data_IF_629963954183
#
_entry.id   IF_629963954183
#
_cell.length_a   1.000
_cell.length_b   1.000
_cell.length_c   1.000
_cell.angle_alpha   90.00
_cell.angle_beta   90.00
_cell.angle_gamma   90.00
#
_symmetry.space_group_name_H-M   'P 1'
#
loop_
_entity.id
_entity.type
_entity.pdbx_description
1 polymer ?
#
# COMPACT_ATOMS: atom_id res chain seq x y z
N UNK A 1 -8.62 17.22 -3.59
CA UNK A 1 -8.22 17.67 -5.05
C UNK A 1 -7.00 17.24 -5.10
N UNK A 2 -5.81 17.54 -5.13
CA UNK A 2 -4.51 17.15 -5.76
C UNK A 2 -4.31 15.96 -6.28
N UNK A 3 -4.78 14.77 -5.81
CA UNK A 3 -4.69 13.71 -5.80
C UNK A 3 -5.82 13.09 -7.04
N UNK A 4 -6.69 13.68 -7.67
CA UNK A 4 -7.55 13.94 -8.81
C UNK A 4 -6.50 14.74 -10.32
N UNK A 5 -5.74 15.86 -9.84
CA UNK A 5 -5.41 16.62 -10.63
C UNK A 5 -4.04 15.79 -11.21
N UNK A 6 -3.26 15.17 -9.98
CA UNK A 6 -1.79 14.46 -10.51
C UNK A 6 -2.60 12.71 -11.25
N UNK A 7 -3.53 12.29 -11.13
CA UNK A 7 -3.81 11.53 -12.02
C UNK A 7 -3.60 9.98 -11.10
N UNK A 8 -3.41 10.33 -10.20
CA UNK A 8 -2.84 9.08 -9.26
C UNK A 8 -3.81 7.74 -9.73
N UNK A 9 -5.09 8.15 -9.23
CA UNK A 9 -6.19 7.32 -8.78
C UNK A 9 -6.02 6.96 -9.89
N UNK A 10 -5.67 7.02 -11.23
CA UNK A 10 -6.50 6.75 -12.40
C UNK A 10 -5.06 5.26 -12.47
N UNK A 11 -3.51 5.58 -12.58
CA UNK A 11 -3.11 5.18 -12.37
C UNK A 11 -2.83 4.18 -11.59
N UNK A 12 -3.51 4.00 -10.33
CA UNK A 12 -3.09 2.70 -9.61
C UNK A 12 -4.59 1.93 -9.78
N UNK A 13 -5.58 2.31 -10.14
CA UNK A 13 -6.63 1.39 -10.67
C UNK A 13 -6.15 0.69 -12.43
N UNK A 14 -5.68 1.48 -13.23
CA UNK A 14 -4.86 0.73 -14.23
C UNK A 14 -3.98 -0.06 -13.42
N UNK A 15 -3.33 0.08 -12.83
CA UNK A 15 -2.01 -0.98 -12.08
C UNK A 15 -2.79 -2.11 -12.17
N UNK A 16 -3.57 -1.92 -10.62
CA UNK A 16 -4.55 -3.19 -10.17
C UNK A 16 -5.24 -4.10 -11.11
N UNK A 17 -5.62 -3.17 -12.44
CA UNK A 17 -6.56 -4.04 -13.65
C UNK A 17 -5.57 -4.71 -14.25
N UNK A 18 -4.74 -3.88 -14.88
CA UNK A 18 -3.09 -4.73 -15.02
C UNK A 18 -2.71 -5.95 -14.82
N UNK A 19 -2.26 -5.74 -13.83
CA UNK A 19 -1.91 -6.71 -12.83
C UNK A 19 -2.62 -8.07 -12.86
N UNK A 20 -3.87 -7.29 -12.34
CA UNK A 20 -5.22 -8.78 -12.17
C UNK A 20 -5.10 -9.88 -13.44
N UNK A 21 -5.13 -8.67 -14.52
CA UNK A 21 -4.82 -9.61 -16.12
C UNK A 21 -3.83 -10.06 -16.38
N UNK A 22 -2.77 -9.79 -16.35
CA UNK A 22 -1.10 -10.49 -15.93
C UNK A 22 -1.26 -11.75 -15.33
N UNK A 23 -2.14 -11.53 -14.30
CA UNK A 23 -1.82 -12.63 -13.09
C UNK A 23 -2.54 -14.32 -13.75
N UNK A 24 -4.11 -13.53 -13.86
CA UNK A 24 -4.91 -14.29 -14.84
C UNK A 24 -4.44 -14.94 -16.01
N UNK A 25 -3.51 -14.54 -17.02
CA UNK A 25 -3.32 -14.70 -18.14
C UNK A 25 -2.34 -15.80 -18.02
N UNK A 26 -1.24 -15.47 -17.72
CA UNK A 26 0.05 -16.15 -16.93
C UNK A 26 -0.63 -17.79 -16.21
N UNK A 27 -1.83 -17.52 -15.04
CA UNK A 27 -1.76 -18.40 -14.43
C UNK A 27 -2.75 -19.93 -15.70
N UNK A 28 -3.83 -19.31 -16.17
CA UNK A 28 -4.22 -19.69 -17.56
C UNK A 28 -3.13 -20.32 -18.60
N UNK A 29 -2.54 -19.43 -19.23
CA UNK A 29 -1.72 -20.13 -20.43
C UNK A 29 -0.82 -21.36 -19.84
N UNK A 30 -0.27 -21.45 -18.42
CA UNK A 30 0.41 -22.76 -17.68
C UNK A 30 -0.41 -23.17 -17.84
N UNK A 31 -1.71 -23.21 -16.92
CA UNK A 31 -2.65 -24.17 -16.57
C UNK A 31 -3.27 -25.21 -17.82
N UNK A 32 -3.30 -24.41 -18.73
CA UNK A 32 -4.74 -24.90 -20.01
C UNK A 32 -4.23 -26.05 -20.44
N UNK A 33 -3.04 -26.60 -20.61
CA UNK A 33 -2.64 -27.93 -21.65
C UNK A 33 -2.29 -29.00 -20.36
N UNK A 34 -2.17 -28.65 -19.13
CA UNK A 34 -2.79 -29.80 -17.97
C UNK A 34 -3.68 -30.24 -18.08
N UNK A 35 -4.33 -29.05 -17.87
CA UNK A 35 -6.22 -29.56 -17.32
C UNK A 35 -6.66 -30.05 -18.75
N UNK A 36 -6.09 -30.00 -20.27
CA UNK A 36 -6.23 -31.13 -20.65
C UNK A 36 -6.11 -32.18 -20.95
N UNK A 37 -4.73 -32.59 -20.18
CA UNK A 37 -4.30 -33.81 -19.75
C UNK A 37 -5.05 -34.50 -18.61
N UNK A 38 -4.98 -33.70 -17.87
CA UNK A 38 -6.00 -33.67 -16.43
C UNK A 38 -6.56 -32.76 -15.66
N UNK A 39 -8.22 -33.03 -15.69
CA UNK A 39 -8.40 -31.77 -15.14
C UNK A 39 -8.52 -30.81 -13.94
N UNK A 40 -7.72 -32.12 -13.29
CA UNK A 40 -7.90 -31.70 -11.37
C UNK A 40 -6.65 -31.54 -11.36
N UNK A 41 -5.54 -31.93 -12.10
CA UNK A 41 -4.04 -31.84 -11.77
C UNK A 41 -3.31 -30.43 -12.36
N UNK A 42 -4.66 -29.75 -13.69
CA UNK A 42 -4.59 -28.26 -14.08
C UNK A 42 -5.24 -27.54 -13.56
N UNK A 43 -5.82 -27.68 -12.67
CA UNK A 43 -7.22 -27.16 -12.02
C UNK A 43 -5.80 -26.94 -10.24
N UNK A 44 -5.71 -27.41 -9.95
CA UNK A 44 -4.59 -27.82 -8.45
C UNK A 44 -3.36 -26.57 -8.90
N UNK A 45 -2.90 -26.79 -10.14
CA UNK A 45 -1.61 -25.75 -10.58
C UNK A 45 -2.00 -24.69 -10.95
N UNK A 46 -3.02 -24.47 -11.57
CA UNK A 46 -4.02 -22.75 -11.57
C UNK A 46 -4.17 -22.31 -10.28
N UNK A 47 -4.69 -22.92 -9.16
CA UNK A 47 -4.66 -22.55 -8.25
C UNK A 47 -3.47 -22.06 -7.56
N UNK A 48 -2.34 -22.79 -7.56
CA UNK A 48 -1.23 -22.58 -7.07
C UNK A 48 -0.26 -20.94 -7.53
N UNK A 49 -0.76 -21.48 -9.35
CA UNK A 49 0.21 -20.49 -10.01
C UNK A 49 -0.80 -18.79 -9.46
N UNK A 50 -2.52 -19.12 -9.33
CA UNK A 50 -2.90 -17.82 -9.13
C UNK A 50 -2.45 -16.99 -7.83
N UNK A 51 -2.59 -18.19 -6.90
CA UNK A 51 -2.15 -17.00 -5.39
C UNK A 51 -0.77 -17.23 -5.38
N UNK A 52 0.09 -17.35 -5.85
CA UNK A 52 2.05 -17.30 -6.30
C UNK A 52 2.04 -15.96 -6.92
N UNK A 53 1.41 -15.98 -8.21
CA UNK A 53 1.26 -14.85 -8.92
C UNK A 53 0.79 -13.41 -7.97
N UNK A 54 -0.75 -13.64 -7.79
CA UNK A 54 -0.60 -12.64 -6.83
C UNK A 54 0.22 -11.87 -5.74
N UNK A 55 0.58 -12.60 -5.35
CA UNK A 55 1.76 -12.59 -4.23
C UNK A 55 2.88 -11.77 -4.87
N UNK A 56 3.42 -12.25 -5.80
CA UNK A 56 4.33 -11.50 -6.63
C UNK A 56 3.74 -10.36 -6.95
N UNK A 57 2.63 -10.27 -7.54
CA UNK A 57 1.84 -8.68 -8.28
C UNK A 57 1.92 -7.85 -7.45
N UNK A 58 1.88 -8.02 -5.79
CA UNK A 58 1.85 -6.98 -4.77
C UNK A 58 3.31 -5.85 -4.48
N UNK A 59 4.09 -6.57 -5.12
CA UNK A 59 5.52 -6.40 -5.24
C UNK A 59 5.71 -4.98 -5.97
N UNK A 60 5.15 -5.02 -7.45
CA UNK A 60 5.28 -3.98 -8.33
C UNK A 60 4.15 -2.92 -8.00
N UNK A 61 3.02 -3.25 -7.27
CA UNK A 61 1.76 -2.45 -6.95
C UNK A 61 2.55 -1.73 -5.70
N UNK A 62 3.28 -2.20 -4.52
CA UNK A 62 3.58 -1.89 -3.37
C UNK A 62 4.61 -0.58 -4.11
N UNK A 63 5.53 -0.51 -4.84
CA UNK A 63 6.78 -0.15 -5.23
C UNK A 63 5.96 1.19 -5.57
N UNK A 64 4.82 1.07 -6.94
CA UNK A 64 4.18 2.09 -7.56
C UNK A 64 3.73 2.85 -6.48
N UNK A 65 2.79 2.52 -5.53
CA UNK A 65 2.02 3.08 -4.53
C UNK A 65 3.34 4.39 -4.03
N UNK A 66 4.58 3.84 -3.35
CA UNK A 66 5.38 4.43 -2.62
C UNK A 66 6.15 5.21 -3.83
N UNK A 67 6.22 5.20 -5.08
CA UNK A 67 6.77 6.27 -5.87
C UNK A 67 6.10 6.98 -5.79
N UNK A 68 4.45 7.27 -6.03
CA UNK A 68 3.85 8.24 -6.16
C UNK A 68 3.77 9.38 -4.87
N UNK A 69 3.35 8.59 -4.14
CA UNK A 69 3.45 9.41 -2.63
C UNK A 69 4.74 10.37 -2.78
N UNK A 70 6.29 9.90 -3.09
CA UNK A 70 7.03 10.76 -2.68
C UNK A 70 6.89 12.26 -4.19
N UNK A 71 6.31 11.42 -5.12
CA UNK A 71 5.67 12.48 -5.83
C UNK A 71 4.66 13.64 -5.36
N UNK A 72 3.62 13.37 -5.02
CA UNK A 72 2.34 13.70 -4.44
C UNK A 72 2.95 14.70 -3.29
N UNK A 73 4.25 14.39 -2.66
CA UNK A 73 5.19 15.49 -1.50
C UNK A 73 5.56 16.58 -2.14
N UNK A 74 6.34 16.22 -2.91
CA UNK A 74 7.21 16.93 -3.67
C UNK A 74 6.32 18.15 -5.05
N UNK A 75 5.37 17.61 -5.50
CA UNK A 75 4.19 18.35 -5.79
C UNK A 75 3.47 19.41 -4.59
N UNK A 76 2.99 18.59 -3.70
CA UNK A 76 2.30 19.94 -1.99
C UNK A 76 3.64 20.66 -2.02
N UNK A 77 4.73 20.29 -1.71
CA UNK A 77 6.19 21.40 -1.72
C UNK A 77 6.30 22.16 -2.30
N UNK A 78 6.22 22.01 -3.73
CA UNK A 78 5.93 22.99 -4.62
C UNK A 78 5.37 24.30 -4.83
N UNK A 79 4.30 23.55 -4.31
CA UNK A 79 2.98 24.59 -3.84
C UNK A 79 2.54 25.32 -2.84
N UNK A 80 2.82 24.71 -1.69
CA UNK A 80 2.61 25.19 -0.55
C UNK A 80 3.89 25.51 0.19
N UNK A 81 5.31 25.32 -0.43
CA UNK A 81 6.41 25.27 0.63
C UNK A 81 6.63 23.78 1.46
N UNK A 82 8.30 23.16 1.58
CA UNK A 82 8.47 22.52 1.70
C UNK A 82 8.54 22.01 3.38
N UNK A 83 8.64 23.07 3.98
CA UNK A 83 8.91 23.59 5.78
C UNK A 83 7.22 23.67 6.29
N UNK A 84 5.96 24.09 5.47
CA UNK A 84 4.79 23.77 5.64
C UNK A 84 4.50 22.74 5.62
N UNK A 85 4.51 22.01 4.43
CA UNK A 85 4.05 20.71 4.16
C UNK A 85 5.05 19.53 5.33
N UNK A 86 6.64 19.69 5.70
CA UNK A 86 7.13 18.93 7.04
C UNK A 86 5.87 19.34 8.21
N UNK A 87 5.74 20.32 8.45
CA UNK A 87 5.04 20.50 9.54
C UNK A 87 3.67 20.02 9.75
N UNK A 88 3.05 20.22 8.79
CA UNK A 88 1.96 19.52 8.43
C UNK A 88 1.79 17.79 8.42
N UNK A 89 2.98 17.43 7.86
CA UNK A 89 2.86 15.96 8.06
C UNK A 89 3.30 15.50 9.82
N UNK A 90 4.13 16.45 10.56
CA UNK A 90 4.14 16.35 11.53
C UNK A 90 3.24 15.95 12.60
N UNK A 91 2.08 17.44 12.49
CA UNK A 91 1.02 17.00 12.78
C UNK A 91 0.43 16.12 12.51
N UNK A 92 -0.11 15.31 11.46
CA UNK A 92 -0.78 14.54 11.17
C UNK A 92 -0.12 13.37 11.98
N UNK A 93 1.16 12.71 12.01
CA UNK A 93 1.84 12.30 12.57
C UNK A 93 1.30 11.93 14.50
N UNK A 94 1.83 13.10 14.76
CA UNK A 94 1.18 13.49 16.32
C UNK A 94 -0.19 13.10 16.65
N UNK A 95 -1.26 12.96 15.34
CA UNK A 95 -2.28 13.44 16.09
C UNK A 95 -2.74 11.69 15.96
N UNK A 96 -1.98 11.22 14.87
CA UNK A 96 -2.53 9.50 14.71
C UNK A 96 -1.99 8.94 15.64
N UNK A 97 -0.84 9.18 16.22
CA UNK A 97 -0.37 8.00 17.82
C UNK A 97 -1.52 8.91 18.60
N UNK A 98 -1.79 10.05 18.79
CA UNK A 98 -2.84 10.28 19.52
C UNK A 98 -4.11 9.23 19.85
N UNK A 99 -4.62 9.23 18.40
CA UNK A 99 -6.19 8.46 18.28
C UNK A 99 -5.70 7.09 18.56
N UNK A 100 -4.61 6.36 18.17
CA UNK A 100 -4.21 5.16 18.74
C UNK A 100 -3.91 4.75 19.89
N UNK A 101 -3.68 6.06 20.63
CA UNK A 101 -3.48 5.70 22.49
C UNK A 101 -5.12 6.53 22.96
N UNK A 102 -5.90 6.82 22.49
CA UNK A 102 -7.34 6.73 22.81
C UNK A 102 -8.15 5.48 22.68
N UNK A 103 -8.23 4.94 21.33
CA UNK A 103 -8.51 4.23 21.08
C UNK A 103 -8.17 2.70 22.34
N UNK A 104 -7.22 2.63 22.95
CA UNK A 104 -6.50 1.79 23.94
C UNK A 104 -7.09 2.48 25.12
N UNK A 105 -7.75 3.32 25.36
CA UNK A 105 -8.03 3.43 26.72
C UNK A 105 -9.47 3.51 26.59
N UNK A 106 -10.24 3.33 25.48
CA UNK A 106 -11.83 3.33 25.39
C UNK A 106 -12.33 1.53 25.45
N UNK A 107 -11.34 0.99 25.23
CA UNK A 107 -11.76 -0.42 25.19
C UNK A 107 -11.68 -1.37 26.51
N UNK A 108 -12.31 -1.20 27.51
CA UNK A 108 -12.63 -1.41 29.08
C UNK A 108 -13.98 -2.05 29.18
N UNK A 109 -15.00 -2.61 27.56
CA UNK A 109 -16.05 -3.00 28.04
C UNK A 109 -16.37 -4.04 27.30
N UNK A 110 -16.40 -4.91 27.34
CA UNK A 110 -17.54 -6.24 26.23
C UNK A 110 -16.56 -7.51 25.86
N UNK A 111 -16.14 -8.06 26.01
CA UNK A 111 -15.52 -9.40 25.44
C UNK A 111 -16.51 -9.88 24.59
N UNK A 112 -16.08 -10.79 23.36
CA UNK A 112 -16.60 -12.18 23.00
C UNK A 112 -16.47 -12.02 21.24
N UNK A 113 -16.80 -11.13 20.39
CA UNK A 113 -16.96 -10.74 19.09
C UNK A 113 -16.06 -10.38 18.22
N UNK A 114 -15.17 -8.99 18.63
CA UNK A 114 -14.27 -8.66 17.60
C UNK A 114 -12.54 -9.04 17.55
N UNK A 115 -12.29 -10.34 18.49
CA UNK A 115 -11.44 -10.98 18.59
C UNK A 115 -10.51 -11.32 17.11
N UNK A 116 -11.23 -11.77 16.21
CA UNK A 116 -10.93 -11.86 15.10
C UNK A 116 -10.29 -10.49 14.39
N UNK A 117 -10.62 -9.58 14.34
CA UNK A 117 -10.51 -8.51 13.29
C UNK A 117 -9.34 -7.57 13.88
N UNK A 118 -8.34 -7.55 15.30
CA UNK A 118 -7.13 -7.48 15.76
C UNK A 118 -5.80 -8.03 14.93
N UNK A 119 -5.70 -7.83 14.38
CA UNK A 119 -4.46 -6.80 13.96
C UNK A 119 -3.62 -6.82 15.23
N UNK A 120 -2.45 -7.22 15.36
CA UNK A 120 -1.04 -6.90 15.52
C UNK A 120 -0.70 -5.20 15.79
N UNK A 121 -0.65 -5.32 17.46
CA UNK A 121 -0.14 -4.61 17.90
C UNK A 121 1.27 -4.55 17.89
N UNK A 122 2.51 -3.47 17.33
CA UNK A 122 4.01 -3.49 17.36
C UNK A 122 4.07 -3.91 15.97
N UNK A 123 4.00 -2.82 14.95
CA UNK A 123 5.28 -2.66 13.59
C UNK A 123 6.63 -3.25 14.05
N UNK A 124 7.26 -4.11 14.16
CA UNK A 124 8.72 -4.03 14.26
C UNK A 124 9.07 -5.35 13.63
N UNK A 125 9.19 -4.63 11.82
CA UNK A 125 10.11 -5.41 10.42
C UNK A 125 9.14 -5.88 9.71
N UNK A 126 8.23 -6.87 9.75
CA UNK A 126 7.46 -7.33 8.74
C UNK A 126 6.29 -5.92 8.10
N UNK A 127 5.76 -5.39 9.12
CA UNK A 127 4.90 -4.37 8.55
C UNK A 127 5.41 -3.00 7.32
N UNK A 128 6.67 -3.06 7.57
CA UNK A 128 7.39 -2.15 6.57
C UNK A 128 7.27 -2.86 4.93
N UNK A 129 7.06 -3.99 4.82
CA UNK A 129 7.34 -4.49 3.80
C UNK A 129 6.24 -4.67 3.13
N UNK A 130 4.68 -4.42 3.90
CA UNK A 130 3.37 -4.28 3.53
C UNK A 130 2.83 -3.26 3.82
N UNK A 131 3.45 -2.42 4.45
CA UNK A 131 3.13 -0.81 4.34
C UNK A 131 3.01 -0.04 2.99
N UNK A 132 1.71 0.05 2.34
CA UNK A 132 1.47 0.27 1.24
C UNK A 132 1.97 2.04 1.29
N UNK A 133 2.08 2.60 2.14
CA UNK A 133 2.58 3.65 2.09
C UNK A 133 4.00 4.16 2.53
N UNK A 134 5.21 4.60 2.59
CA UNK A 134 6.31 4.96 3.11
C UNK A 134 6.23 5.89 4.94
N UNK A 135 7.03 5.44 5.31
CA UNK A 135 7.20 5.69 6.90
C UNK A 135 7.29 7.32 6.63
N UNK A 136 6.53 8.22 7.65
CA UNK A 136 6.30 10.04 7.62
C UNK A 136 7.51 10.37 7.75
N UNK A 137 8.31 9.46 8.59
CA UNK A 137 9.81 9.85 8.88
C UNK A 137 10.98 10.13 7.37
N UNK A 138 10.42 9.31 6.73
CA UNK A 138 11.00 9.17 4.89
C UNK A 138 10.49 10.40 4.47
N UNK A 139 9.50 10.67 4.42
CA UNK A 139 8.64 11.58 3.68
C UNK A 139 9.26 12.81 4.16
N UNK A 140 9.16 13.34 5.11
CA UNK A 140 9.78 14.33 5.73
C UNK A 140 11.40 14.30 5.75
N UNK A 141 11.94 13.63 5.62
CA UNK A 141 13.14 13.81 5.38
C UNK A 141 13.51 13.63 3.72
N UNK A 142 12.91 13.68 2.80
CA UNK A 142 12.60 13.57 1.34
C UNK A 142 12.33 15.49 0.85
N UNK A 143 11.11 15.86 1.87
CA UNK A 143 11.05 17.27 2.01
C UNK A 143 11.83 18.30 2.28
N UNK A 144 12.96 18.01 3.15
CA UNK A 144 14.10 18.67 4.00
C UNK A 144 14.87 18.67 3.00
N UNK A 145 15.44 18.21 1.89
CA UNK A 145 16.72 17.93 1.24
C UNK A 145 15.64 18.56 -0.17
N UNK A 146 14.67 18.81 -0.16
CA UNK A 146 14.21 20.00 -1.68
C UNK A 146 15.00 21.07 -1.38
N UNK A 147 15.73 21.87 -2.21
CA UNK A 147 16.12 23.07 -2.01
C UNK A 147 15.03 24.29 -1.96
N UNK A 148 15.24 24.79 -0.84
CA UNK A 148 14.40 25.89 -0.37
C UNK A 148 14.49 27.06 -1.28
N UNK A 149 13.31 27.26 -1.74
CA UNK A 149 12.94 28.63 -3.13
C UNK A 149 13.41 29.30 -2.24
N UNK A 150 13.82 30.79 -2.76
CA UNK A 150 14.51 31.62 -1.87
C UNK A 150 13.44 32.97 -1.86
#
# INVERSE_FOLDING_TARGET
VGHITNGDMMATTLLQGLMNTFVYFLARMISRPLMERNYWMGFAVYMALQFMLSVLAMIPICWFSRRREFRADAFAAHAVGAQSMASALQKIEALSQRTLASEHREEGMSEDALATMKIHGQSTGFSHLFATHPPTEARIAALRALPRKP
#
